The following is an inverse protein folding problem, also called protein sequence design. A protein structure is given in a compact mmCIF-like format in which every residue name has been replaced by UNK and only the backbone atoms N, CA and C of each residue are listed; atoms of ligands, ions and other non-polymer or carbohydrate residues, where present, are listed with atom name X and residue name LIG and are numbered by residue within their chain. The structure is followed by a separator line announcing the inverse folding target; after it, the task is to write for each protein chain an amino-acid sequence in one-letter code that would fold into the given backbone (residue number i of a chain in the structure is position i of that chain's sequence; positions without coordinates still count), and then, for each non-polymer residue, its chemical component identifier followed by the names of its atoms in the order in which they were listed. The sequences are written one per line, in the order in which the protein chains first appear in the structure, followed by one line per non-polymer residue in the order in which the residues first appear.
data_IF_390376968310
#
_entry.id   IF_390376968310
#
_cell.length_a   1.000
_cell.length_b   1.000
_cell.length_c   1.000
_cell.angle_alpha   90.00
_cell.angle_beta   90.00
_cell.angle_gamma   90.00
#
_symmetry.space_group_name_H-M   'P 1'
#
loop_
_entity.id
_entity.type
_entity.pdbx_description
1 polymer ?
#
# COMPACT_ATOMS: atom_id res chain seq x y z
N UNK A 1 -7.79 -27.48 5.34
CA UNK A 1 -7.85 -27.43 3.74
C UNK A 1 -7.36 -26.20 3.08
N UNK A 2 -6.61 -26.39 1.93
CA UNK A 2 -6.19 -25.15 1.28
C UNK A 2 -7.40 -25.01 -0.06
N UNK A 3 -7.77 -23.99 -0.23
CA UNK A 3 -8.97 -23.93 -1.18
C UNK A 3 -8.96 -22.28 -1.97
N UNK A 4 -9.16 -22.55 -3.26
CA UNK A 4 -9.32 -21.72 -4.08
C UNK A 4 -10.25 -21.08 -3.95
N UNK A 5 -10.57 -19.70 -3.28
CA UNK A 5 -11.61 -18.42 -3.23
C UNK A 5 -12.56 -18.26 -4.84
N UNK A 6 -11.86 -18.90 -5.79
CA UNK A 6 -13.14 -18.86 -7.15
C UNK A 6 -13.37 -20.20 -6.81
N UNK A 7 -13.42 -21.32 -6.20
CA UNK A 7 -14.40 -21.98 -6.28
C UNK A 7 -15.86 -21.98 -5.80
N UNK A 8 -16.28 -21.98 -6.55
CA UNK A 8 -17.62 -21.62 -6.75
C UNK A 8 -18.87 -22.55 -5.50
N UNK A 9 -17.88 -23.61 -5.00
CA UNK A 9 -18.84 -24.56 -4.08
C UNK A 9 -19.01 -24.02 -2.60
N UNK A 10 -17.92 -23.12 -2.37
CA UNK A 10 -17.33 -22.30 -1.05
C UNK A 10 -17.89 -21.10 -1.16
N UNK A 11 -18.63 -20.18 -2.46
CA UNK A 11 -18.58 -18.96 -2.44
C UNK A 11 -19.80 -18.27 -1.46
N UNK A 12 -21.13 -19.36 -1.24
CA UNK A 12 -21.66 -18.90 0.08
C UNK A 12 -21.22 -19.26 1.27
N UNK A 13 -20.34 -19.75 1.56
CA UNK A 13 -19.80 -20.78 2.41
C UNK A 13 -19.00 -19.45 3.18
N UNK A 14 -18.19 -18.53 2.45
CA UNK A 14 -17.33 -17.59 2.91
C UNK A 14 -18.10 -16.55 2.71
N UNK A 15 -18.78 -15.86 2.00
CA UNK A 15 -19.88 -14.83 2.15
C UNK A 15 -20.60 -14.78 3.34
N UNK A 16 -20.99 -16.03 3.82
CA UNK A 16 -21.49 -16.23 5.19
C UNK A 16 -20.41 -15.72 6.67
N UNK A 17 -19.09 -16.29 6.27
CA UNK A 17 -18.37 -16.36 7.01
C UNK A 17 -17.59 -15.11 7.42
N UNK A 18 -17.77 -13.93 6.44
CA UNK A 18 -17.47 -12.63 6.10
C UNK A 18 -18.17 -12.05 6.82
N UNK A 19 -19.53 -12.28 6.78
CA UNK A 19 -20.79 -11.55 7.45
C UNK A 19 -20.79 -11.42 8.76
N UNK A 20 -20.52 -12.79 9.38
CA UNK A 20 -20.41 -13.19 10.57
C UNK A 20 -19.35 -12.62 11.29
N UNK A 21 -18.22 -12.56 11.08
CA UNK A 21 -16.99 -11.74 11.68
C UNK A 21 -16.74 -10.27 11.47
N UNK A 22 -17.83 -9.72 10.63
CA UNK A 22 -17.80 -8.23 10.38
C UNK A 22 -16.62 -7.55 9.34
N UNK A 23 -16.09 -8.53 8.72
CA UNK A 23 -15.06 -7.89 7.83
C UNK A 23 -15.26 -8.30 6.33
N UNK A 24 -16.64 -8.40 5.91
CA UNK A 24 -17.03 -8.72 4.29
C UNK A 24 -16.00 -7.68 3.40
N UNK A 25 -15.18 -6.42 4.13
CA UNK A 25 -14.98 -5.58 2.61
C UNK A 25 -13.82 -5.75 3.01
N UNK A 26 -12.64 -6.68 3.70
CA UNK A 26 -11.40 -7.02 3.43
C UNK A 26 -11.13 -8.47 2.64
N UNK A 27 -11.85 -8.78 2.13
CA UNK A 27 -11.96 -10.01 1.65
C UNK A 27 -12.94 -10.54 0.00
N UNK A 28 -13.81 -9.41 0.10
CA UNK A 28 -14.27 -9.62 -1.87
C UNK A 28 -13.40 -9.35 -2.71
N UNK A 29 -12.15 -8.98 -2.62
CA UNK A 29 -10.84 -8.84 -3.79
C UNK A 29 -10.05 -9.72 -3.72
N UNK A 30 -9.69 -10.70 -2.91
CA UNK A 30 -8.71 -11.31 -2.70
C UNK A 30 -8.45 -12.57 -3.55
N UNK A 31 -7.93 -12.96 -4.26
CA UNK A 31 -7.44 -14.03 -5.62
C UNK A 31 -6.47 -14.94 -4.77
N UNK A 32 -6.21 -14.57 -3.75
CA UNK A 32 -5.29 -15.36 -2.94
C UNK A 32 -5.86 -16.50 -2.01
N UNK A 33 -5.61 -18.22 -1.93
CA UNK A 33 -5.97 -19.25 -1.63
C UNK A 33 -6.51 -19.02 -0.19
N UNK A 34 -7.16 -19.87 0.18
CA UNK A 34 -7.69 -19.85 2.00
C UNK A 34 -7.25 -21.17 2.56
N UNK A 35 -6.19 -21.25 3.74
CA UNK A 35 -6.87 -22.06 4.45
C UNK A 35 -8.09 -21.60 5.38
N UNK A 36 -8.71 -23.07 5.60
CA UNK A 36 -10.16 -22.69 5.67
C UNK A 36 -10.28 -24.11 6.99
N UNK A 37 -11.34 -23.89 8.10
CA UNK A 37 -11.34 -24.98 8.91
C UNK A 37 -13.05 -24.85 8.99
N UNK A 38 -13.56 -26.13 9.27
CA UNK A 38 -15.28 -26.41 8.85
C UNK A 38 -15.51 -27.16 10.05
N UNK A 39 -16.41 -26.90 10.93
CA UNK A 39 -16.95 -27.57 12.04
C UNK A 39 -18.08 -28.94 11.33
N UNK A 40 -18.49 -29.21 9.90
CA UNK A 40 -19.38 -30.12 9.54
C UNK A 40 -18.22 -30.69 8.60
N UNK A 41 -18.67 -31.84 8.15
CA UNK A 41 -18.15 -32.96 7.21
C UNK A 41 -18.52 -32.32 6.12
N UNK A 42 -19.47 -31.59 5.82
CA UNK A 42 -20.13 -31.41 4.31
C UNK A 42 -19.67 -29.94 4.09
N UNK A 43 -18.53 -29.61 5.16
CA UNK A 43 -17.84 -28.11 4.70
C UNK A 43 -19.06 -27.15 4.08
N UNK A 44 -20.15 -27.11 4.78
CA UNK A 44 -21.06 -26.17 5.00
C UNK A 44 -20.99 -24.70 5.55
N UNK A 45 -20.27 -24.93 6.81
CA UNK A 45 -19.84 -23.72 8.14
C UNK A 45 -18.76 -24.02 8.48
N UNK A 46 -17.90 -23.09 7.99
CA UNK A 46 -16.34 -22.44 7.84
C UNK A 46 -16.40 -21.80 9.92
N UNK A 47 -15.63 -21.89 10.04
CA UNK A 47 -15.46 -21.65 11.51
C UNK A 47 -14.13 -20.53 11.69
N UNK A 48 -13.22 -20.94 10.88
CA UNK A 48 -11.96 -19.98 10.36
C UNK A 48 -10.97 -20.07 9.43
N UNK A 49 -11.05 -19.23 8.82
CA UNK A 49 -10.45 -18.89 7.54
C UNK A 49 -8.93 -17.99 7.70
N UNK A 50 -8.11 -18.07 6.53
CA UNK A 50 -6.64 -17.38 6.63
C UNK A 50 -6.61 -17.62 5.09
N UNK A 51 -5.98 -15.84 4.88
CA UNK A 51 -5.32 -15.63 3.61
C UNK A 51 -3.93 -15.50 3.96
N UNK A 52 -3.48 -14.99 2.74
CA UNK A 52 -2.03 -14.53 3.14
C UNK A 52 -1.75 -13.83 1.65
N UNK A 53 -0.99 -12.84 1.33
CA UNK A 53 -0.33 -12.30 0.54
C UNK A 53 0.94 -12.37 0.27
N UNK A 54 1.29 -12.80 -0.77
CA UNK A 54 3.01 -12.88 -0.95
C UNK A 54 3.90 -11.51 -2.00
N UNK A 55 4.24 -11.05 -0.93
CA UNK A 55 5.24 -9.81 -1.64
C UNK A 55 6.52 -10.16 -1.79
N UNK A 56 6.73 -10.05 -3.34
CA UNK A 56 8.53 -10.42 -3.57
C UNK A 56 8.96 -9.19 -4.13
N UNK A 57 10.01 -8.87 -3.30
CA UNK A 57 11.40 -8.12 -3.85
C UNK A 57 13.02 -8.90 -4.42
N UNK A 58 13.79 -7.88 -4.56
CA UNK A 58 14.71 -7.68 -4.93
C UNK A 58 15.74 -8.50 -3.65
N UNK A 59 15.30 -8.16 -2.27
CA UNK A 59 16.15 -8.12 -0.97
C UNK A 59 15.00 -9.00 0.01
N UNK A 60 13.92 -9.54 -0.54
CA UNK A 60 13.20 -10.39 0.50
C UNK A 60 11.64 -10.51 -0.20
N UNK A 61 11.34 -11.76 0.10
CA UNK A 61 9.82 -12.52 0.07
C UNK A 61 9.38 -12.31 1.80
N UNK A 62 8.07 -11.62 1.31
CA UNK A 62 6.88 -11.15 2.45
C UNK A 62 5.84 -12.27 2.55
N UNK A 63 5.11 -13.07 2.95
CA UNK A 63 3.75 -13.34 3.42
C UNK A 63 2.94 -12.69 4.26
N UNK A 64 2.15 -11.63 4.27
CA UNK A 64 1.37 -10.90 5.15
C UNK A 64 0.01 -11.89 5.50
N UNK A 65 -0.02 -12.19 6.31
CA UNK A 65 -1.12 -13.08 6.64
C UNK A 65 -2.41 -12.71 7.60
N UNK A 66 -3.64 -12.73 7.25
CA UNK A 66 -4.22 -12.59 7.67
C UNK A 66 -5.32 -13.58 8.24
N UNK A 67 -5.68 -13.62 9.65
CA UNK A 67 -6.55 -15.05 10.04
C UNK A 67 -7.80 -14.67 10.72
N UNK A 68 -8.64 -14.96 10.81
CA UNK A 68 -9.83 -14.99 11.56
C UNK A 68 -10.38 -16.35 11.73
N UNK A 69 -11.13 -15.88 12.77
CA UNK A 69 -11.55 -17.21 13.64
C UNK A 69 -13.24 -16.86 14.25
N UNK A 70 -14.55 -17.62 14.02
CA UNK A 70 -15.97 -16.88 14.58
C UNK A 70 -16.14 -16.45 15.84
N UNK A 71 -16.71 -15.83 16.47
CA UNK A 71 -16.28 -15.58 18.31
C UNK A 71 -16.94 -16.81 18.99
N UNK A 72 -18.01 -17.56 18.56
CA UNK A 72 -18.46 -18.62 19.15
C UNK A 72 -17.17 -19.85 19.08
N UNK A 73 -16.45 -19.64 18.27
CA UNK A 73 -15.33 -20.62 18.03
C UNK A 73 -14.05 -20.33 18.76
N UNK A 74 -13.62 -19.45 19.01
CA UNK A 74 -12.52 -18.62 19.75
C UNK A 74 -11.85 -19.64 20.89
N UNK A 75 -10.67 -19.44 21.10
CA UNK A 75 -10.03 -20.24 22.32
C UNK A 75 -10.36 -22.10 22.37
N UNK A 76 -10.75 -22.34 21.04
CA UNK A 76 -10.59 -23.92 20.47
C UNK A 76 -9.16 -24.28 19.96
N UNK A 77 -8.46 -23.31 19.60
CA UNK A 77 -7.05 -23.60 18.96
C UNK A 77 -7.07 -23.54 17.81
N UNK A 78 -8.08 -23.13 16.95
CA UNK A 78 -8.21 -22.87 15.62
C UNK A 78 -7.37 -21.86 15.22
N UNK A 79 -7.56 -20.96 15.42
CA UNK A 79 -6.18 -19.94 15.57
C UNK A 79 -5.04 -20.24 14.99
N UNK A 80 -4.30 -20.95 15.95
CA UNK A 80 -3.36 -21.74 16.00
C UNK A 80 -2.79 -22.67 14.88
N UNK A 81 -3.97 -23.65 15.01
CA UNK A 81 -3.89 -24.69 14.04
C UNK A 81 -3.86 -24.09 12.34
N UNK A 82 -4.63 -23.20 11.72
CA UNK A 82 -4.67 -22.09 10.68
C UNK A 82 -3.22 -21.72 10.39
N UNK A 83 -2.52 -20.39 11.55
CA UNK A 83 -1.37 -20.32 11.35
C UNK A 83 -0.58 -20.87 11.64
N UNK A 84 0.07 -22.13 11.94
CA UNK A 84 0.93 -23.15 11.86
C UNK A 84 0.96 -24.44 10.94
N UNK A 85 -0.11 -24.36 10.36
CA UNK A 85 -0.26 -24.86 8.98
C UNK A 85 0.14 -23.98 7.83
N UNK A 86 -0.48 -22.73 7.75
CA UNK A 86 0.11 -22.11 6.65
C UNK A 86 1.41 -21.66 6.86
N UNK A 87 1.77 -21.22 8.02
CA UNK A 87 3.54 -21.50 8.09
C UNK A 87 4.46 -22.27 7.50
N UNK A 88 3.90 -23.66 7.70
CA UNK A 88 4.64 -25.06 7.62
C UNK A 88 4.65 -24.78 5.83
N UNK A 89 3.47 -24.36 5.46
CA UNK A 89 3.41 -24.87 4.00
C UNK A 89 3.84 -23.62 3.10
N UNK A 90 3.91 -22.01 3.24
CA UNK A 90 4.46 -21.07 3.04
C UNK A 90 6.24 -21.17 3.16
N UNK A 91 6.50 -21.75 3.97
CA UNK A 91 8.00 -22.03 4.37
C UNK A 91 8.84 -23.39 3.58
N UNK A 92 7.53 -24.28 2.82
CA UNK A 92 7.88 -25.39 2.53
C UNK A 92 8.47 -24.66 0.60
N UNK A 93 7.33 -23.81 0.72
CA UNK A 93 7.66 -23.10 -0.77
C UNK A 93 8.40 -21.91 -1.02
N UNK A 94 8.65 -21.22 0.21
CA UNK A 94 9.06 -20.07 0.33
C UNK A 94 10.17 -20.26 1.61
N UNK A 95 11.50 -20.87 1.74
CA UNK A 95 11.97 -21.33 2.91
C UNK A 95 12.55 -19.55 3.65
N UNK A 96 13.19 -18.72 2.97
CA UNK A 96 13.31 -17.87 3.28
C UNK A 96 12.12 -16.44 3.50
N UNK A 97 11.04 -16.97 3.00
CA UNK A 97 9.65 -15.80 3.23
C UNK A 97 9.63 -15.63 5.12
N UNK A 98 9.22 -13.86 4.80
CA UNK A 98 9.50 -13.50 6.61
C UNK A 98 7.86 -13.29 6.54
N UNK A 99 6.99 -14.16 7.36
CA UNK A 99 5.64 -14.22 7.51
C UNK A 99 5.20 -13.27 8.50
N UNK A 100 4.23 -11.98 8.14
CA UNK A 100 3.61 -11.44 9.01
C UNK A 100 2.97 -11.01 9.13
N UNK A 101 1.90 -10.24 9.76
CA UNK A 101 0.36 -10.07 10.26
C UNK A 101 0.16 -9.40 11.25
N UNK A 102 -0.93 -8.79 11.53
CA UNK A 102 -1.69 -8.10 12.59
C UNK A 102 -2.03 -8.69 13.69
N UNK A 103 -1.18 -8.54 15.06
CA UNK A 103 -1.67 -9.45 16.00
C UNK A 103 -2.48 -8.25 16.70
N UNK A 104 -3.67 -8.80 17.27
CA UNK A 104 -4.48 -7.77 18.59
C UNK A 104 -3.74 -7.96 20.39
N UNK A 105 -3.17 -7.19 20.81
CA UNK A 105 -2.50 -7.09 21.85
C UNK A 105 -3.09 -8.19 22.80
N UNK A 106 -4.09 -9.06 22.79
CA UNK A 106 -4.71 -10.07 23.51
C UNK A 106 -3.99 -11.64 22.87
N UNK A 107 -3.12 -11.53 21.39
CA UNK A 107 -2.41 -12.61 21.07
C UNK A 107 -1.06 -12.41 20.72
N UNK A 108 -0.48 -11.06 21.32
CA UNK A 108 0.69 -10.67 21.83
C UNK A 108 1.69 -11.63 22.34
N UNK A 109 0.63 -12.48 23.10
CA UNK A 109 1.30 -13.61 24.44
C UNK A 109 0.97 -14.90 23.83
N UNK A 110 0.84 -15.26 22.81
CA UNK A 110 0.53 -16.62 22.08
C UNK A 110 2.38 -16.92 21.48
N UNK A 111 2.44 -17.90 21.18
CA UNK A 111 3.81 -18.82 21.22
C UNK A 111 3.97 -18.64 19.97
N UNK A 112 2.84 -17.97 18.89
CA UNK A 112 2.80 -17.82 17.27
C UNK A 112 3.83 -16.46 17.39
N UNK A 113 3.70 -15.22 18.07
CA UNK A 113 4.16 -14.08 17.77
C UNK A 113 5.62 -14.03 18.38
N UNK A 114 5.95 -13.31 17.42
CA UNK A 114 7.58 -13.55 17.14
C UNK A 114 8.25 -11.87 17.30
N UNK A 115 7.00 -10.85 17.92
CA UNK A 115 7.68 -9.80 18.31
C UNK A 115 7.61 -8.50 17.08
N UNK A 116 7.38 -7.25 17.19
CA UNK A 116 7.51 -5.81 16.17
C UNK A 116 7.91 -6.47 15.05
N UNK A 117 7.70 -6.63 13.70
CA UNK A 117 8.20 -6.14 12.45
C UNK A 117 8.48 -5.03 11.82
N UNK A 118 7.55 -4.69 11.71
CA UNK A 118 7.63 -2.88 11.09
C UNK A 118 5.83 -2.16 11.89
N UNK A 119 5.90 -1.04 11.95
CA UNK A 119 4.71 -0.24 11.95
C UNK A 119 4.46 0.49 10.47
N UNK A 120 3.08 -0.08 9.89
CA UNK A 120 2.86 0.56 8.66
C UNK A 120 2.07 1.85 9.05
N UNK A 121 2.49 3.44 8.61
CA UNK A 121 1.50 4.56 9.33
C UNK A 121 0.85 5.02 7.61
N UNK A 122 -0.38 5.10 8.02
CA UNK A 122 -1.26 6.06 7.20
C UNK A 122 -1.13 7.59 7.41
N UNK A 123 -0.74 8.40 6.56
CA UNK A 123 -0.27 9.46 6.83
C UNK A 123 -1.21 10.08 5.31
N UNK A 124 -1.63 11.63 5.84
CA UNK A 124 -2.76 12.18 5.08
C UNK A 124 -2.41 13.76 5.23
N UNK A 125 -2.03 14.31 3.84
CA UNK A 125 -2.02 15.52 3.13
C UNK A 125 -3.51 16.32 2.92
N UNK A 126 -3.78 17.31 3.54
CA UNK A 126 -4.82 18.06 3.11
C UNK A 126 -4.65 19.51 2.21
N UNK A 127 -5.57 19.59 1.75
CA UNK A 127 -5.06 21.36 0.86
C UNK A 127 -4.28 22.42 1.87
N UNK A 128 -5.32 22.40 3.69
CA UNK A 128 -4.25 23.32 4.15
C UNK A 128 -2.89 23.35 4.64
N UNK A 129 -2.35 21.37 4.59
CA UNK A 129 -1.05 21.25 5.20
C UNK A 129 -0.21 21.64 4.01
N UNK A 130 -0.89 21.29 2.19
CA UNK A 130 -0.09 21.54 1.46
C UNK A 130 -0.11 22.44 1.09
N UNK A 131 -0.78 23.75 1.46
CA UNK A 131 -0.71 25.45 1.35
C UNK A 131 1.19 25.35 2.08
N UNK A 132 0.72 25.04 3.29
CA UNK A 132 1.81 25.45 4.71
C UNK A 132 3.13 24.75 3.94
N UNK A 133 3.34 23.38 3.14
CA UNK A 133 4.32 23.01 2.70
C UNK A 133 4.88 23.63 1.17
N UNK A 134 4.02 24.22 0.35
CA UNK A 134 4.60 24.75 -0.42
C UNK A 134 5.48 25.45 -0.71
N UNK A 135 5.94 27.01 0.61
CA UNK A 135 7.05 27.40 0.20
C UNK A 135 8.48 26.63 0.58
N UNK A 136 8.61 25.66 1.54
CA UNK A 136 9.71 24.40 1.66
C UNK A 136 9.90 23.65 0.15
N UNK A 137 8.91 23.61 -0.25
CA UNK A 137 8.85 22.62 -1.86
C UNK A 137 9.37 23.41 -2.90
N UNK A 138 9.16 24.97 -2.90
CA UNK A 138 9.84 25.63 -4.22
C UNK A 138 10.92 25.65 -3.83
N UNK A 139 11.43 25.96 -2.82
CA UNK A 139 12.84 26.43 -2.14
C UNK A 139 13.58 25.19 -2.36
N UNK A 140 13.34 24.02 -1.90
CA UNK A 140 14.18 22.57 -2.39
C UNK A 140 14.42 22.40 -3.79
N UNK A 141 13.40 22.68 -5.02
CA UNK A 141 13.62 22.76 -5.98
C UNK A 141 14.71 24.03 -6.56
N UNK A 142 14.63 25.31 -5.93
CA UNK A 142 15.75 25.92 -6.49
C UNK A 142 17.38 25.65 -6.51
N UNK A 143 17.61 24.39 -5.16
CA UNK A 143 19.11 24.20 -5.18
C UNK A 143 19.23 22.81 -6.25
N UNK A 144 18.05 22.71 -6.90
CA UNK A 144 18.08 21.24 -8.00
C UNK A 144 17.92 21.96 -9.49
N UNK A 145 17.61 23.40 -9.13
CA UNK A 145 16.99 23.72 -10.47
C UNK A 145 17.57 25.47 -10.31
N UNK A 146 18.21 25.82 -11.19
CA UNK A 146 18.70 27.00 -11.45
C UNK A 146 17.80 27.65 -12.52
N UNK A 147 16.73 29.11 -11.98
CA UNK A 147 16.58 29.90 -12.02
C UNK A 147 14.53 29.32 -11.68
N UNK A 148 14.23 29.95 -11.28
CA UNK A 148 12.75 29.77 -10.79
C UNK A 148 12.33 31.21 -11.48
N UNK A 149 11.00 30.71 -12.56
CA UNK A 149 10.26 31.42 -13.26
C UNK A 149 9.50 31.21 -13.49
N UNK A 150 9.55 29.52 -13.22
CA UNK A 150 7.72 28.70 -13.74
C UNK A 150 6.97 28.16 -12.42
N UNK A 151 6.77 28.62 -11.40
CA UNK A 151 5.43 28.40 -10.24
C UNK A 151 4.44 29.50 -10.81
N UNK A 152 4.36 29.66 -11.78
CA UNK A 152 3.14 30.60 -12.15
C UNK A 152 2.36 30.22 -13.27
N UNK A 153 2.58 29.03 -14.68
CA UNK A 153 2.02 28.93 -15.56
C UNK A 153 1.95 27.74 -15.84
N UNK A 154 1.08 26.95 -14.97
CA UNK A 154 0.50 25.74 -15.40
C UNK A 154 -1.01 25.95 -15.72
N UNK A 155 -1.07 25.79 -17.19
CA UNK A 155 -3.02 25.62 -18.17
C UNK A 155 -2.56 24.41 -18.09
N UNK A 156 -3.38 23.28 -17.29
CA UNK A 156 -3.80 22.08 -17.84
C UNK A 156 -4.94 21.81 -19.20
N UNK A 157 -5.16 21.72 -20.17
CA UNK A 157 -6.15 21.15 -20.31
C UNK A 157 -6.51 19.97 -20.70
N UNK A 158 -7.45 19.61 -19.98
CA UNK A 158 -8.17 18.12 -20.32
C UNK A 158 -8.70 17.82 -21.17
N UNK A 159 -8.01 16.68 -22.10
CA UNK A 159 -8.51 16.42 -23.46
C UNK A 159 -8.50 14.63 -22.93
N UNK A 160 -9.62 14.00 -23.29
CA UNK A 160 -10.04 12.60 -22.81
C UNK A 160 -9.46 12.02 -24.29
N UNK A 161 -7.78 11.49 -24.21
CA UNK A 161 -7.34 10.30 -25.19
C UNK A 161 -5.88 10.43 -24.70
N UNK A 162 -5.43 9.67 -25.08
CA UNK A 162 -3.89 9.05 -24.78
C UNK A 162 -2.81 10.28 -25.04
N UNK A 163 -2.94 11.82 -24.74
CA UNK A 163 -2.41 12.80 -25.51
C UNK A 163 -1.83 12.85 -24.46
N UNK A 164 0.34 12.63 -24.69
CA UNK A 164 0.86 13.12 -23.86
C UNK A 164 1.27 14.07 -23.74
N UNK A 165 0.42 14.86 -22.77
CA UNK A 165 0.66 16.56 -22.12
C UNK A 165 2.15 16.81 -21.59
N UNK A 166 3.25 17.18 -22.29
CA UNK A 166 4.55 16.85 -21.71
C UNK A 166 4.60 18.42 -21.11
N UNK A 167 4.78 19.14 -19.89
CA UNK A 167 4.90 19.56 -19.87
C UNK A 167 6.59 20.11 -18.79
N UNK A 168 7.57 20.99 -19.55
CA UNK A 168 8.94 21.66 -19.00
C UNK A 168 8.81 21.87 -18.12
N UNK A 169 9.18 21.54 -16.57
CA UNK A 169 9.88 21.99 -15.56
C UNK A 169 11.06 22.81 -15.60
N UNK A 170 11.79 22.25 -16.62
CA UNK A 170 13.16 22.85 -16.78
C UNK A 170 13.75 21.99 -17.68
N UNK A 171 14.41 22.66 -18.62
CA UNK A 171 15.51 22.28 -19.64
C UNK A 171 15.84 20.77 -19.62
N UNK A 172 15.50 20.18 -18.55
CA UNK A 172 16.24 18.57 -17.87
C UNK A 172 15.32 17.68 -17.65
N UNK A 173 13.59 18.20 -17.50
CA UNK A 173 12.97 17.28 -17.24
C UNK A 173 11.61 17.61 -17.46
N UNK A 174 11.00 16.24 -18.15
CA UNK A 174 9.90 16.14 -18.99
C UNK A 174 8.84 15.50 -17.57
N UNK A 175 7.64 16.28 -18.02
CA UNK A 175 6.47 15.76 -16.55
C UNK A 175 5.47 14.93 -18.00
N UNK A 176 5.12 14.00 -17.80
CA UNK A 176 3.80 12.95 -18.29
C UNK A 176 3.07 12.46 -17.73
N UNK A 177 1.29 12.81 -17.69
CA UNK A 177 0.22 12.01 -17.30
C UNK A 177 -0.68 11.33 -17.54
N UNK A 178 -0.18 10.14 -17.19
CA UNK A 178 -1.37 9.41 -18.02
C UNK A 178 -2.79 8.64 -17.38
N UNK A 179 -3.89 8.32 -17.78
CA UNK A 179 -5.40 8.73 -17.18
C UNK A 179 -6.01 7.05 -17.96
N UNK A 180 -6.08 6.43 -16.62
CA UNK A 180 -6.95 5.23 -16.92
C UNK A 180 -8.07 5.42 -16.40
N UNK A 181 -9.28 4.04 -16.02
CA UNK A 181 -10.65 4.55 -15.69
C UNK A 181 -10.75 5.06 -14.56
N UNK A 182 -9.80 4.74 -13.67
CA UNK A 182 -10.28 5.13 -12.07
C UNK A 182 -8.84 5.29 -11.59
N UNK A 183 -7.92 5.58 -12.30
CA UNK A 183 -6.71 5.70 -12.04
C UNK A 183 -5.29 6.86 -12.99
N UNK A 184 -4.68 7.93 -12.25
CA UNK A 184 -4.11 8.48 -12.91
C UNK A 184 -2.45 8.13 -12.37
N UNK A 185 -1.66 8.25 -13.39
CA UNK A 185 -0.21 8.00 -13.06
C UNK A 185 0.64 9.33 -13.69
N UNK A 186 1.90 9.43 -12.79
CA UNK A 186 2.52 10.76 -12.99
C UNK A 186 4.02 9.80 -13.31
N UNK A 187 4.20 10.46 -14.11
CA UNK A 187 6.06 10.18 -14.91
C UNK A 187 6.81 11.33 -15.10
N UNK A 188 7.77 11.16 -14.76
CA UNK A 188 8.94 12.17 -14.73
C UNK A 188 9.91 11.52 -15.64
N UNK A 189 10.24 12.21 -16.23
CA UNK A 189 11.64 12.13 -17.28
C UNK A 189 12.67 13.04 -17.45
N UNK A 190 13.79 12.34 -17.16
CA UNK A 190 15.08 13.24 -17.32
C UNK A 190 15.66 13.60 -18.41
N UNK A 191 15.32 14.90 -19.28
CA UNK A 191 15.75 14.74 -20.58
C UNK A 191 14.92 14.03 -21.78
N UNK A 192 15.79 13.83 -22.60
CA UNK A 192 14.79 12.71 -23.73
C UNK A 192 15.18 11.26 -23.18
N UNK A 193 14.77 11.20 -21.98
CA UNK A 193 15.19 9.49 -21.88
C UNK A 193 14.05 8.86 -22.38
N UNK A 194 13.55 7.25 -22.84
CA UNK A 194 12.70 6.92 -23.21
C UNK A 194 12.13 6.37 -21.70
N UNK A 195 12.61 6.42 -20.76
CA UNK A 195 11.95 5.30 -19.78
C UNK A 195 12.12 6.69 -18.26
N UNK A 196 10.71 7.20 -17.31
CA UNK A 196 10.90 7.38 -16.65
C UNK A 196 11.70 7.29 -15.63
N UNK A 197 12.55 8.45 -14.94
CA UNK A 197 13.12 8.44 -13.51
C UNK A 197 12.50 8.19 -12.32
N UNK A 198 11.21 8.34 -12.17
CA UNK A 198 10.24 8.63 -10.99
C UNK A 198 8.96 8.73 -11.67
N UNK A 199 8.14 7.67 -10.62
CA UNK A 199 6.38 7.23 -11.06
C UNK A 199 5.78 7.56 -9.38
N UNK A 200 4.21 7.85 -9.68
CA UNK A 200 3.68 7.44 -8.83
C UNK A 200 2.03 7.80 -9.40
N UNK A 201 0.96 6.76 -8.37
CA UNK A 201 -0.11 6.83 -9.03
C UNK A 201 -1.31 7.50 -7.85
N UNK A 202 -2.15 8.14 -8.81
CA UNK A 202 -3.31 8.53 -7.56
C UNK A 202 -4.25 7.54 -8.05
N UNK A 203 -5.53 7.00 -7.23
CA UNK A 203 -6.83 6.13 -7.32
C UNK A 203 -7.92 7.36 -6.20
N UNK A 204 -8.76 6.86 -7.57
CA UNK A 204 -9.58 8.08 -7.01
C UNK A 204 -10.66 7.28 -6.07
N UNK A 205 -10.97 7.62 -4.55
CA UNK A 205 -11.69 6.64 -4.05
C UNK A 205 -12.80 7.80 -3.54
N UNK A 206 -14.10 7.14 -2.61
CA UNK A 206 -15.05 8.19 -1.98
C UNK A 206 -14.56 8.48 -0.83
N UNK A 207 -14.28 9.54 -0.64
CA UNK A 207 -13.67 10.24 0.24
C UNK A 207 -12.51 10.96 0.40
N UNK A 208 -11.46 10.09 -0.20
CA UNK A 208 -9.92 10.32 -0.11
C UNK A 208 -9.46 10.32 -1.67
N UNK A 209 -8.00 10.28 -1.98
CA UNK A 209 -7.62 9.96 -2.94
C UNK A 209 -6.50 9.43 -2.15
N UNK A 210 -5.84 8.17 -2.96
CA UNK A 210 -4.88 7.29 -2.10
C UNK A 210 -3.53 7.49 -3.39
N UNK A 211 -2.26 8.00 -2.58
CA UNK A 211 -1.11 8.28 -3.74
C UNK A 211 -0.33 6.82 -3.33
N UNK A 212 -0.19 6.35 -4.26
CA UNK A 212 0.83 4.91 -4.29
C UNK A 212 1.90 4.97 -5.08
N UNK A 213 2.55 3.65 -5.32
CA UNK A 213 3.67 3.20 -6.15
C UNK A 213 4.73 4.65 -6.32
N UNK A 214 5.22 5.14 -5.51
CA UNK A 214 5.59 6.15 -5.55
C UNK A 214 7.44 5.92 -5.59
N UNK A 215 8.07 5.46 -7.04
CA UNK A 215 9.19 4.91 -7.14
C UNK A 215 9.85 5.93 -8.14
N UNK A 216 11.19 6.01 -7.20
CA UNK A 216 12.52 6.79 -7.73
C UNK A 216 13.42 5.63 -8.43
N UNK A 217 13.98 5.88 -9.97
CA UNK A 217 15.27 5.08 -10.16
C UNK A 217 15.73 4.90 -9.37
N UNK A 218 17.13 4.27 -9.38
CA UNK A 218 18.38 3.93 -8.23
C UNK A 218 19.19 5.12 -8.31
N UNK A 219 19.78 5.10 -9.55
CA UNK A 219 20.70 6.31 -10.32
C UNK A 219 19.98 7.44 -10.22
N UNK A 220 18.94 7.98 -9.50
CA UNK A 220 18.18 8.77 -9.60
C UNK A 220 17.80 9.65 -7.93
N UNK A 221 18.32 8.54 -6.88
CA UNK A 221 17.90 8.50 -5.95
C UNK A 221 18.86 9.57 -5.23
N UNK A 222 18.70 10.51 -4.11
CA UNK A 222 18.91 11.16 -2.96
C UNK A 222 19.52 12.32 -4.20
N UNK A 223 18.91 13.10 -5.28
CA UNK A 223 18.97 14.08 -5.61
C UNK A 223 18.09 15.18 -5.79
N UNK A 224 16.66 14.65 -4.94
CA UNK A 224 15.81 15.45 -4.71
C UNK A 224 14.61 14.77 -5.93
N UNK A 225 14.74 13.95 -6.82
CA UNK A 225 13.44 13.92 -7.52
C UNK A 225 12.69 13.51 -7.31
N UNK A 226 11.97 12.96 -5.81
CA UNK A 226 10.92 12.16 -5.43
C UNK A 226 10.36 13.77 -4.97
N UNK A 227 11.21 14.23 -4.30
CA UNK A 227 10.46 15.68 -4.04
C UNK A 227 9.99 16.60 -5.03
N UNK A 228 10.46 16.77 -6.24
CA UNK A 228 10.55 17.61 -7.79
C UNK A 228 9.37 16.51 -8.33
N UNK A 229 9.34 15.67 -8.16
CA UNK A 229 7.86 14.82 -8.43
C UNK A 229 6.49 15.26 -7.57
N UNK A 230 6.72 14.69 -6.46
CA UNK A 230 5.48 15.54 -5.34
C UNK A 230 5.08 17.00 -5.53
N UNK A 231 6.33 17.55 -5.60
CA UNK A 231 6.25 19.30 -5.56
C UNK A 231 5.37 19.44 -7.24
N UNK A 232 5.33 18.77 -8.05
CA UNK A 232 3.94 18.92 -9.18
C UNK A 232 3.07 18.37 -9.26
N UNK A 233 2.86 17.00 -8.60
CA UNK A 233 1.41 16.49 -8.45
C UNK A 233 0.50 17.52 -7.01
N UNK A 234 1.44 16.79 -6.06
CA UNK A 234 0.38 18.39 -5.21
C UNK A 234 -0.30 19.06 -5.46
N UNK A 235 0.05 20.72 -5.92
CA UNK A 235 -0.42 21.84 -6.36
C UNK A 235 -1.35 21.30 -7.61
N UNK A 236 -0.72 20.81 -8.58
CA UNK A 236 -2.21 20.47 -9.97
C UNK A 236 -3.30 19.18 -8.98
N UNK A 237 -3.04 18.62 -7.90
CA UNK A 237 -4.38 18.10 -7.75
C UNK A 237 -4.88 18.73 -7.03
N UNK A 238 -4.84 19.61 -6.05
CA UNK A 238 -5.66 20.40 -5.09
C UNK A 238 -5.85 21.22 -5.41
N UNK A 239 -5.39 22.19 -7.01
CA UNK A 239 -5.96 22.68 -7.70
C UNK A 239 -7.58 22.50 -8.21
N UNK A 240 -7.49 20.91 -8.44
CA UNK A 240 -8.80 20.50 -8.89
C UNK A 240 -9.71 19.63 -8.24
N UNK A 241 -9.11 19.13 -7.31
CA UNK A 241 -9.64 18.28 -5.63
C UNK A 241 -9.83 19.14 -4.57
N UNK A 242 -10.66 18.54 -3.84
CA UNK A 242 -10.81 19.24 -2.47
C UNK A 242 -10.68 17.81 -1.29
N UNK A 243 -10.20 16.40 -1.83
CA UNK A 243 -10.04 15.39 -0.93
C UNK A 243 -9.06 15.08 -0.55
N UNK A 244 -8.68 14.77 0.75
CA UNK A 244 -7.42 14.43 1.27
C UNK A 244 -6.59 13.45 0.50
N UNK A 245 -4.82 13.96 0.10
CA UNK A 245 -4.19 12.99 -0.38
C UNK A 245 -4.06 11.74 1.16
N UNK A 246 -3.69 10.54 0.81
CA UNK A 246 -3.49 9.61 1.75
C UNK A 246 -2.40 8.14 1.13
N UNK A 247 -1.40 7.60 2.08
CA UNK A 247 -0.66 7.69 1.35
C UNK A 247 -0.43 6.26 2.97
N UNK A 248 0.22 5.11 2.29
CA UNK A 248 0.73 4.15 3.64
C UNK A 248 1.87 3.65 3.04
N UNK A 249 2.46 3.55 4.59
CA UNK A 249 4.26 4.01 4.37
C UNK A 249 4.83 3.03 5.69
N UNK A 250 5.60 2.10 5.36
CA UNK A 250 6.12 1.08 6.35
C UNK A 250 7.18 2.22 7.47
N UNK A 251 7.47 2.24 9.07
CA UNK A 251 8.24 2.89 9.29
C UNK A 251 10.04 2.27 9.16
N UNK A 252 10.03 1.57 8.22
CA UNK A 252 11.31 0.91 8.03
C UNK A 252 11.97 2.14 6.48
N UNK A 253 10.88 2.44 5.82
CA UNK A 253 11.18 2.97 4.54
C UNK A 253 10.95 4.57 5.17
N UNK A 254 12.79 5.00 5.67
CA UNK A 254 12.78 6.20 6.15
C UNK A 254 12.66 7.16 5.36
N UNK A 255 13.56 7.20 3.97
CA UNK A 255 13.13 7.88 3.18
C UNK A 255 12.10 8.46 2.77
N UNK A 256 11.36 7.36 2.24
CA UNK A 256 10.00 7.88 2.00
C UNK A 256 8.89 8.60 3.19
N UNK A 257 9.50 8.10 4.01
CA UNK A 257 8.88 8.72 5.34
C UNK A 257 9.50 10.35 5.75
N UNK A 258 10.62 10.57 4.95
CA UNK A 258 11.18 12.30 5.30
C UNK A 258 10.39 12.85 4.09
N UNK A 259 10.34 12.52 2.60
CA UNK A 259 9.83 12.50 2.01
C UNK A 259 8.58 13.06 2.25
N UNK A 260 7.79 12.45 2.73
CA UNK A 260 5.76 12.70 2.70
C UNK A 260 5.89 13.37 3.56
N UNK A 261 6.90 13.17 4.85
CA UNK A 261 6.56 14.51 5.43
C UNK A 261 6.63 16.31 5.39
N UNK A 262 8.54 16.00 4.72
CA UNK A 262 8.66 17.04 3.88
C UNK A 262 7.69 18.13 3.04
N UNK A 263 6.89 17.25 2.54
CA UNK A 263 6.04 17.42 1.90
C UNK A 263 4.64 17.92 2.32
N UNK A 264 4.43 17.69 3.64
CA UNK A 264 3.83 18.28 4.53
C UNK A 264 2.23 17.01 4.90
N UNK A 265 2.67 15.96 4.80
CA UNK A 265 1.63 14.99 5.17
C UNK A 265 1.93 14.53 6.62
N UNK A 266 1.26 14.20 7.11
CA UNK A 266 0.88 13.89 8.79
C UNK A 266 0.52 12.86 9.10
N UNK A 267 0.65 11.60 10.01
CA UNK A 267 0.56 10.25 10.19
C UNK A 267 -0.94 10.80 10.91
N UNK A 268 -1.90 10.02 10.58
CA UNK A 268 -3.00 9.74 11.22
C UNK A 268 -3.41 8.65 12.17
N UNK A 269 -2.76 7.67 11.21
CA UNK A 269 -2.62 6.71 12.18
C UNK A 269 -2.03 5.26 11.92
N UNK A 270 -1.60 4.97 12.57
CA UNK A 270 -0.14 3.50 12.39
C UNK A 270 -1.00 1.60 13.23
N UNK A 271 -0.52 1.14 12.26
CA UNK A 271 -0.83 -0.56 12.18
C UNK A 271 0.42 -1.36 12.39
N UNK A 272 0.40 -1.88 13.48
CA UNK A 272 2.12 -2.73 14.08
C UNK A 272 1.93 -4.28 13.51
N UNK A 273 2.63 -4.32 12.06
CA UNK A 273 2.96 -5.34 12.14
C UNK A 273 3.76 -6.45 12.59
N UNK A 274 3.60 -7.61 13.40
CA UNK A 274 4.33 -8.60 14.16
C UNK A 274 4.95 -10.02 13.10
N UNK A 275 5.80 -10.45 13.21
CA UNK A 275 6.88 -11.98 12.82
C UNK A 275 5.88 -12.67 13.27
N UNK A 276 5.40 -13.84 12.81
CA UNK A 276 4.87 -14.86 13.05
C UNK A 276 6.23 -16.12 12.96
N UNK A 277 6.24 -16.67 14.27
CA UNK A 277 7.25 -18.04 14.68
C UNK A 277 6.36 -19.19 14.34
N UNK A 278 7.38 -20.33 14.24
CA UNK A 278 7.06 -21.57 14.27
C UNK A 278 6.16 -22.08 15.44
N UNK A 279 5.51 -22.65 15.82
CA UNK A 279 4.90 -23.43 16.39
C UNK A 279 6.31 -23.97 17.48
N UNK A 280 6.50 -24.34 18.87
CA UNK A 280 7.42 -25.06 19.05
C UNK A 280 6.48 -26.48 18.99
N UNK A 281 7.80 -27.39 18.77
CA UNK A 281 7.21 -28.69 18.32
C UNK A 281 7.47 -29.53 19.48
#
# INVERSE_FOLDING_TARGET
DLIDPADSRFTDTFARFFTDCGEYELFSDCDTPYFAVFSDIDRTHCTGLLTFLISENESFTEAEVAAFVLPDYRRQGIFTALCGTAYHKIKAQYPDCMLTGIFPDFLKKCALYGGTAYTEYLMMLTAENASMAAPALCTANRDILPDSAACSNIHSTITSSPAKDFNSCNDNFLYETCFSDDEQDFLLYRGEEDEPCAVCSLDYENGFTNLYGVYVDEDCRWQGIGTLLLAHLIPAYFKNHNLPLILNVRSTNTAAMQLYRHCGFEITSSVEFSYFTALPQ
#
